data_IF_357802136875
#
_entry.id   IF_357802136875
#
_cell.length_a   1.000
_cell.length_b   1.000
_cell.length_c   1.000
_cell.angle_alpha   90.00
_cell.angle_beta   90.00
_cell.angle_gamma   90.00
#
_symmetry.space_group_name_H-M   'P 1'
#
loop_
_entity.id
_entity.type
_entity.pdbx_description
1 polymer ?
#
# COMPACT_ATOMS: atom_id res chain seq x y z
N UNK A 1 17.55 -11.65 8.47
CA UNK A 1 16.92 -12.93 8.23
C UNK A 1 15.76 -12.08 9.12
N UNK A 2 14.11 -12.78 8.81
CA UNK A 2 12.89 -12.23 9.69
C UNK A 2 12.70 -13.09 10.87
N UNK A 3 11.90 -13.27 11.46
CA UNK A 3 11.16 -14.41 12.62
C UNK A 3 11.01 -15.59 12.29
N UNK A 4 10.69 -15.68 11.15
CA UNK A 4 10.61 -17.27 10.33
C UNK A 4 12.18 -17.68 9.89
N UNK A 5 12.87 -17.07 9.51
CA UNK A 5 14.23 -17.41 9.31
C UNK A 5 14.95 -16.82 7.68
N UNK A 6 13.39 -16.15 7.15
CA UNK A 6 13.68 -15.74 5.90
C UNK A 6 14.10 -14.50 5.26
N UNK A 7 15.25 -14.39 4.43
CA UNK A 7 16.54 -12.82 4.45
C UNK A 7 15.60 -12.71 3.38
N UNK A 8 14.73 -11.55 3.61
CA UNK A 8 14.13 -10.92 1.92
C UNK A 8 14.63 -9.69 2.46
N UNK A 9 14.95 -8.79 1.71
CA UNK A 9 15.00 -7.38 2.26
C UNK A 9 13.18 -6.84 2.05
N UNK A 10 12.75 -7.22 1.01
CA UNK A 10 11.18 -6.40 0.72
C UNK A 10 9.82 -7.48 1.08
N UNK A 11 8.72 -7.14 1.47
CA UNK A 11 7.57 -7.93 1.59
C UNK A 11 6.59 -7.47 0.82
N UNK A 12 5.56 -8.05 -0.47
CA UNK A 12 4.65 -7.64 -0.84
C UNK A 12 3.24 -7.78 0.46
N UNK A 13 2.65 -6.89 0.65
CA UNK A 13 1.63 -7.17 1.42
C UNK A 13 0.19 -6.55 1.08
N UNK A 14 -0.79 -7.28 1.74
CA UNK A 14 -1.96 -6.26 1.53
C UNK A 14 -2.37 -5.24 2.40
N UNK A 15 -2.67 -4.02 1.70
CA UNK A 15 -2.55 -2.87 2.53
C UNK A 15 -3.69 -2.20 2.73
N UNK A 16 -4.51 -1.46 2.76
CA UNK A 16 -5.93 -0.76 2.16
C UNK A 16 -6.79 -0.50 3.49
N UNK A 17 -7.37 0.76 3.49
CA UNK A 17 -8.03 1.23 4.80
C UNK A 17 -9.22 0.44 5.00
N UNK A 18 -9.65 -0.52 4.47
CA UNK A 18 -11.19 -1.25 5.13
C UNK A 18 -10.82 -2.98 5.18
N UNK A 19 -9.44 -3.26 5.26
CA UNK A 19 -9.26 -4.44 5.60
C UNK A 19 -8.94 -5.65 4.43
N UNK A 20 -9.16 -4.92 3.10
CA UNK A 20 -9.31 -6.44 2.40
C UNK A 20 -8.14 -7.40 1.97
N UNK A 21 -8.54 -8.64 2.61
CA UNK A 21 -7.72 -9.56 2.24
C UNK A 21 -5.85 -8.94 3.15
N UNK A 22 -5.99 -8.39 4.61
CA UNK A 22 -5.35 -8.38 5.27
C UNK A 22 -5.52 -9.07 6.35
N UNK A 23 -4.81 -10.10 6.57
CA UNK A 23 -4.82 -11.82 7.06
C UNK A 23 -3.81 -11.10 8.00
N UNK A 24 -4.25 -12.13 9.41
CA UNK A 24 -5.56 -12.47 9.99
C UNK A 24 -6.34 -11.74 10.18
N UNK A 25 -6.08 -10.65 10.45
CA UNK A 25 -7.10 -9.45 10.48
C UNK A 25 -6.42 -7.99 10.33
N UNK A 26 -7.19 -6.73 10.27
CA UNK A 26 -6.53 -5.28 9.71
C UNK A 26 -5.38 -5.05 10.90
N UNK A 27 -5.93 -5.39 12.39
CA UNK A 27 -5.24 -4.68 13.20
C UNK A 27 -3.97 -5.13 13.66
N UNK A 28 -4.16 -6.31 13.29
CA UNK A 28 -2.49 -7.46 13.32
C UNK A 28 -1.80 -6.91 12.54
N UNK A 29 -1.86 -7.34 10.90
CA UNK A 29 -1.43 -6.67 9.78
C UNK A 29 -0.86 -5.68 9.85
N UNK A 30 -1.71 -4.23 10.72
CA UNK A 30 -0.84 -3.10 10.28
C UNK A 30 -0.24 -2.97 11.69
N UNK A 31 -0.50 -3.74 12.69
CA UNK A 31 1.35 -4.00 14.02
C UNK A 31 2.29 -4.33 13.63
N UNK A 32 2.25 -5.58 12.73
CA UNK A 32 3.05 -6.62 11.84
C UNK A 32 4.31 -5.41 10.22
N UNK A 33 2.87 -4.47 9.94
CA UNK A 33 4.08 -3.82 8.92
C UNK A 33 4.55 -2.58 9.69
N UNK A 34 3.78 -2.19 10.91
CA UNK A 34 5.22 -1.45 11.91
C UNK A 34 6.14 -1.54 12.37
N UNK A 35 5.90 -2.79 13.02
CA UNK A 35 7.01 -3.69 13.79
C UNK A 35 8.07 -3.82 12.86
N UNK A 36 8.19 -4.32 11.92
CA UNK A 36 9.14 -5.38 10.81
C UNK A 36 10.06 -3.89 10.42
N UNK A 37 11.39 -4.68 10.56
CA UNK A 37 12.31 -4.12 9.68
C UNK A 37 12.67 -3.85 8.30
N UNK A 38 11.96 -4.63 7.47
CA UNK A 38 11.79 -4.84 6.36
C UNK A 38 10.72 -3.97 5.64
N UNK A 39 11.43 -3.68 4.16
CA UNK A 39 10.59 -2.79 3.43
C UNK A 39 9.13 -3.13 3.32
N UNK A 40 8.10 -2.57 2.92
CA UNK A 40 7.33 -2.70 2.81
C UNK A 40 6.64 -2.19 1.12
N UNK A 41 6.04 -3.28 0.06
CA UNK A 41 5.59 -2.42 -0.69
C UNK A 41 3.89 -3.11 -0.76
N UNK A 42 3.05 -2.22 -0.78
CA UNK A 42 1.61 -2.42 -0.69
C UNK A 42 1.22 -2.93 -2.19
N UNK A 43 0.39 -3.94 -1.76
CA UNK A 43 -0.59 -4.62 -2.93
C UNK A 43 -2.13 -4.51 -2.64
N UNK A 44 -2.99 -4.65 -3.02
CA UNK A 44 -4.67 -4.55 -3.10
C UNK A 44 -4.55 -3.41 -1.87
N UNK A 45 -4.25 -1.61 -2.84
CA UNK A 45 -4.55 -0.87 -1.92
C UNK A 45 -5.95 -0.22 -2.29
N UNK A 46 -6.91 -0.65 -3.37
CA UNK A 46 -8.04 -0.32 -4.14
C UNK A 46 -8.70 -1.03 -3.22
N UNK A 47 -8.70 -2.39 -2.66
CA UNK A 47 -9.74 -3.38 -2.03
C UNK A 47 -9.84 -4.12 -3.42
N UNK A 48 -8.97 -4.38 -4.10
CA UNK A 48 -9.77 -4.70 -5.73
C UNK A 48 -11.54 -4.17 -6.05
N UNK A 49 -10.83 -2.88 -6.48
CA UNK A 49 -11.80 -1.91 -7.18
C UNK A 49 -12.76 -1.27 -6.28
N UNK A 50 -12.50 -1.44 -4.66
CA UNK A 50 -13.83 -1.03 -3.88
C UNK A 50 -13.78 0.18 -3.67
N UNK A 51 -12.70 0.64 -3.69
CA UNK A 51 -12.02 1.55 -2.99
C UNK A 51 -11.59 2.62 -4.18
N UNK A 52 -12.05 4.00 -4.25
CA UNK A 52 -11.61 4.99 -5.44
C UNK A 52 -9.85 5.60 -5.01
N UNK A 53 -9.23 5.40 -5.52
CA UNK A 53 -7.92 6.17 -5.33
C UNK A 53 -7.93 7.94 -5.14
N UNK A 54 -7.21 7.91 -3.29
CA UNK A 54 -7.47 9.51 -2.92
C UNK A 54 -6.52 9.63 -2.76
N UNK A 55 -6.13 10.82 -2.50
CA UNK A 55 -4.42 11.56 -2.04
C UNK A 55 -4.71 10.90 -0.38
N UNK A 56 -5.79 10.61 0.52
CA UNK A 56 -5.84 10.44 1.68
C UNK A 56 -5.17 8.89 1.62
N UNK A 57 -6.14 8.34 0.86
CA UNK A 57 -5.82 6.83 0.93
C UNK A 57 -4.16 6.39 0.74
N UNK A 58 -4.08 6.74 -0.15
CA UNK A 58 -2.12 6.96 -0.75
C UNK A 58 -1.77 7.29 0.55
N UNK A 59 -1.58 8.45 0.98
CA UNK A 59 -1.32 8.97 2.47
C UNK A 59 -1.21 7.86 3.54
N UNK A 60 -2.29 7.40 3.87
CA UNK A 60 -2.78 6.47 5.02
C UNK A 60 -1.72 5.27 4.23
N UNK A 61 -1.58 4.49 3.08
CA UNK A 61 -0.71 3.49 2.84
C UNK A 61 0.98 3.78 3.01
N UNK A 62 1.23 4.98 2.81
CA UNK A 62 2.79 5.32 2.68
C UNK A 62 2.81 5.43 4.27
N UNK A 63 2.30 5.26 5.46
CA UNK A 63 2.88 5.70 7.01
C UNK A 63 3.77 3.75 6.65
N UNK A 64 2.86 3.40 5.97
CA UNK A 64 3.29 1.47 6.32
C UNK A 64 4.10 0.95 4.94
N UNK A 65 4.17 1.67 4.21
CA UNK A 65 5.18 1.03 2.70
C UNK A 65 5.95 2.02 1.83
N UNK A 66 6.70 1.49 1.79
CA UNK A 66 7.79 2.57 0.50
C UNK A 66 7.15 2.53 -0.64
N UNK A 67 6.11 1.86 -0.99
CA UNK A 67 5.46 2.06 -2.44
C UNK A 67 4.47 1.47 -2.96
N UNK A 68 3.82 1.39 -3.62
CA UNK A 68 1.77 0.86 -3.85
C UNK A 68 2.07 0.64 -4.92
N UNK A 69 1.88 -0.40 -5.38
CA UNK A 69 1.05 -1.44 -6.53
C UNK A 69 -0.45 -0.96 -6.69
N UNK A 70 -0.99 -1.37 -8.05
CA UNK A 70 -1.97 -0.85 -8.27
C UNK A 70 -2.36 -1.69 -9.68
N UNK A 71 -3.50 -2.85 -9.76
CA UNK A 71 -3.54 -3.21 -11.03
C UNK A 71 -4.91 -2.73 -11.85
N UNK A 72 -4.35 -2.11 -12.75
CA UNK A 72 -5.02 -1.38 -14.01
C UNK A 72 -5.26 -2.27 -15.31
N UNK A 73 -6.67 -1.94 -15.34
CA UNK A 73 -7.21 -2.74 -16.23
C UNK A 73 -7.83 -1.98 -17.50
N UNK A 74 -7.74 -0.62 -18.13
CA UNK A 74 -7.75 0.57 -18.81
C UNK A 74 -7.28 1.58 -18.46
N UNK A 75 -7.13 2.25 -19.77
CA UNK A 75 -6.78 3.48 -19.67
C UNK A 75 -7.50 4.98 -18.80
N UNK A 76 -8.30 4.69 -19.26
CA UNK A 76 -9.12 5.37 -17.81
C UNK A 76 -8.90 5.14 -16.56
N UNK A 77 -8.67 4.17 -16.48
CA UNK A 77 -8.25 3.69 -14.74
C UNK A 77 -6.73 4.55 -14.62
N UNK A 78 -5.93 3.55 -15.16
CA UNK A 78 -4.39 4.79 -15.94
C UNK A 78 -4.87 6.01 -15.31
N UNK A 79 -5.38 6.64 -16.02
CA UNK A 79 -5.18 8.37 -15.82
C UNK A 79 -6.00 8.43 -14.73
N UNK A 80 -7.04 8.25 -13.96
CA UNK A 80 -8.01 8.45 -12.68
C UNK A 80 -6.62 8.04 -11.42
N UNK A 81 -5.77 7.31 -11.90
CA UNK A 81 -5.09 6.30 -10.61
C UNK A 81 -4.04 7.40 -10.30
N UNK A 82 -3.29 7.37 -11.86
CA UNK A 82 -1.96 7.79 -11.71
C UNK A 82 -1.61 9.76 -11.68
N UNK A 83 -2.85 10.19 -12.05
CA UNK A 83 -3.30 11.47 -11.26
C UNK A 83 -3.07 11.77 -10.30
N UNK A 84 -3.99 11.18 -9.31
CA UNK A 84 -3.98 11.28 -7.98
C UNK A 84 -2.63 10.84 -7.38
N UNK A 85 -1.85 9.72 -7.69
CA UNK A 85 -0.67 9.40 -7.15
C UNK A 85 0.15 10.40 -7.82
N UNK A 86 0.44 11.22 -8.38
CA UNK A 86 1.21 11.88 -8.85
C UNK A 86 0.95 13.12 -7.71
N UNK A 87 -0.01 13.83 -6.93
CA UNK A 87 -0.29 14.99 -6.58
C UNK A 87 0.03 14.66 -5.11
N UNK A 88 0.61 13.12 -5.00
CA UNK A 88 1.29 12.48 -3.73
C UNK A 88 2.64 12.84 -3.65
N UNK A 89 3.56 13.06 -4.91
CA UNK A 89 4.61 13.07 -5.02
C UNK A 89 4.99 14.72 -4.89
N UNK A 90 4.42 15.48 -5.06
CA UNK A 90 4.70 17.17 -5.14
C UNK A 90 4.44 17.66 -4.00
N UNK A 91 4.47 17.10 -2.69
CA UNK A 91 4.11 17.46 -1.44
C UNK A 91 5.84 17.14 -0.55
N UNK A 92 6.82 16.37 -1.16
CA UNK A 92 8.02 16.88 -0.97
C UNK A 92 8.88 17.39 -1.25
N UNK A 93 8.51 18.61 -1.25
CA UNK A 93 9.20 20.38 -0.94
C UNK A 93 9.18 20.83 0.03
N UNK A 94 9.84 20.66 0.63
CA UNK A 94 10.24 21.52 1.72
C UNK A 94 9.56 21.44 2.96
#
# INVERSE_FOLDING_TARGET
>A
MDKAGFDFDVYLAPLNPVGYAMEPDYESTLRALETTNKQVIAIKPLAAGRLKPTESLFKFIYKYAVSITVGIASEAEMEETYSVAKKCLTLSKD
#
